data_IF_136502366700
#
_entry.id   IF_136502366700
#
_cell.length_a   1.000
_cell.length_b   1.000
_cell.length_c   1.000
_cell.angle_alpha   90.00
_cell.angle_beta   90.00
_cell.angle_gamma   90.00
#
_symmetry.space_group_name_H-M   'P 1'
#
loop_
_entity.id
_entity.type
_entity.pdbx_description
1 polymer ?
#
# COMPACT_ATOMS: atom_id res chain seq x y z
N UNK A 1 15.72 8.64 16.00
CA UNK A 1 15.30 7.46 16.90
C UNK A 1 15.30 6.47 16.41
N UNK A 2 16.05 5.48 16.82
CA UNK A 2 15.18 3.68 15.89
C UNK A 2 14.39 3.00 16.70
N UNK A 3 13.20 3.22 16.19
CA UNK A 3 11.83 2.05 16.51
C UNK A 3 12.22 0.65 17.37
N UNK A 4 11.41 0.10 18.12
CA UNK A 4 11.47 -1.29 18.34
C UNK A 4 11.11 -2.21 17.68
N UNK A 5 11.41 -3.71 17.61
CA UNK A 5 10.79 -4.75 16.43
C UNK A 5 9.14 -4.94 16.73
N UNK A 6 8.51 -4.53 17.81
CA UNK A 6 7.38 -4.38 18.11
C UNK A 6 7.00 -3.05 17.41
N UNK A 7 7.43 -2.22 17.96
CA UNK A 7 6.54 -0.83 17.02
C UNK A 7 6.61 -1.06 15.47
N UNK A 8 8.06 -1.80 15.07
CA UNK A 8 8.25 -2.04 13.12
C UNK A 8 6.87 -3.15 13.09
N UNK A 9 6.73 -3.59 13.59
CA UNK A 9 5.50 -4.77 13.31
C UNK A 9 4.08 -4.11 13.66
N UNK A 10 4.00 -3.13 14.41
CA UNK A 10 2.78 -2.56 14.75
C UNK A 10 2.54 -1.75 13.23
N UNK A 11 3.47 -0.51 12.90
CA UNK A 11 3.66 -0.06 11.73
C UNK A 11 3.50 -0.67 10.54
N UNK A 12 3.77 -2.45 10.19
CA UNK A 12 3.78 -2.67 8.75
C UNK A 12 2.09 -3.85 9.15
N UNK A 13 1.50 -3.85 10.64
CA UNK A 13 -0.12 -3.67 10.66
C UNK A 13 -0.28 -3.13 10.26
N UNK A 14 -0.39 -1.91 10.67
CA UNK A 14 -0.95 -0.75 10.40
C UNK A 14 -1.29 -0.50 8.69
N UNK A 15 -0.36 -1.17 8.05
CA UNK A 15 -0.26 -0.74 6.49
C UNK A 15 -0.60 -1.74 6.00
N UNK A 16 -0.88 -2.69 6.47
CA UNK A 16 -1.08 -3.69 6.08
C UNK A 16 -3.14 -4.12 5.95
N UNK A 17 -3.48 -3.75 7.23
CA UNK A 17 -5.15 -3.04 7.71
C UNK A 17 -5.55 -1.88 7.00
N UNK A 18 -4.52 -0.85 6.37
CA UNK A 18 -5.07 0.32 5.72
C UNK A 18 -5.22 0.11 4.02
N UNK A 19 -4.37 -1.12 3.90
CA UNK A 19 -4.47 -2.02 2.66
C UNK A 19 -5.58 -2.35 2.02
N UNK A 20 -6.13 -3.63 2.88
CA UNK A 20 -6.53 -4.39 2.85
C UNK A 20 -8.14 -4.15 3.12
N UNK A 21 -8.64 -3.11 4.11
CA UNK A 21 -9.63 -2.38 4.06
C UNK A 21 -10.31 -1.11 3.17
N UNK A 22 -9.35 -0.91 1.93
CA UNK A 22 -9.24 -0.01 0.62
C UNK A 22 -9.69 -1.39 -0.31
N UNK A 23 -9.37 -2.57 -0.06
CA UNK A 23 -9.88 -3.47 -1.62
C UNK A 23 -11.90 -3.70 -1.26
N UNK A 24 -12.14 -3.85 -2.78
CA UNK A 24 -13.80 -4.44 -2.76
C UNK A 24 -13.46 -5.98 -2.63
N UNK A 25 -14.89 -6.03 -2.31
CA UNK A 25 -15.05 -7.69 -2.09
C UNK A 25 -14.39 -8.38 -3.45
N UNK A 26 -14.38 -7.94 -4.54
CA UNK A 26 -14.10 -8.37 -5.80
C UNK A 26 -12.69 -8.86 -6.16
N UNK A 27 -12.09 -7.58 -5.69
CA UNK A 27 -10.45 -7.20 -5.65
C UNK A 27 -10.08 -8.63 -4.42
N UNK A 28 -10.67 -8.45 -3.41
CA UNK A 28 -10.45 -9.70 -2.25
C UNK A 28 -10.54 -10.83 -2.99
N UNK A 29 -11.85 -11.74 -3.47
CA UNK A 29 -11.95 -12.83 -3.99
C UNK A 29 -10.76 -13.14 -5.20
N UNK A 30 -10.70 -12.12 -5.93
CA UNK A 30 -9.60 -12.61 -6.63
C UNK A 30 -8.26 -12.91 -6.38
N UNK A 31 -8.15 -12.40 -5.29
CA UNK A 31 -6.50 -12.46 -5.01
C UNK A 31 -6.69 -13.95 -4.05
N UNK A 32 -7.35 -13.78 -3.04
CA UNK A 32 -7.56 -15.48 -2.56
C UNK A 32 -7.86 -16.30 -3.67
N UNK A 33 -8.67 -16.45 -4.86
CA UNK A 33 -8.14 -17.39 -5.86
C UNK A 33 -6.80 -17.44 -6.28
N UNK A 34 -6.24 -16.53 -6.51
CA UNK A 34 -4.55 -16.44 -6.72
C UNK A 34 -3.80 -17.44 -5.83
N UNK A 35 -4.11 -17.05 -4.75
CA UNK A 35 -2.74 -17.68 -3.89
C UNK A 35 -3.43 -18.99 -3.73
N UNK A 36 -4.63 -19.59 -3.53
CA UNK A 36 -5.03 -20.74 -3.96
C UNK A 36 -4.54 -21.65 -5.01
N UNK A 37 -4.51 -20.94 -6.17
CA UNK A 37 -4.03 -21.54 -7.36
C UNK A 37 -2.32 -21.75 -7.64
N UNK A 38 -1.65 -20.96 -6.62
CA UNK A 38 -0.24 -20.75 -6.97
C UNK A 38 0.27 -21.32 -5.84
N UNK A 39 -0.16 -21.52 -4.61
CA UNK A 39 0.47 -21.70 -3.57
C UNK A 39 1.01 -21.00 -2.94
N UNK A 40 0.79 -20.10 -3.11
CA UNK A 40 1.31 -18.56 -2.04
C UNK A 40 0.26 -17.67 -0.78
N UNK A 41 0.55 -18.63 0.16
CA UNK A 41 -0.26 -18.09 1.32
C UNK A 41 0.67 -16.58 1.59
N UNK A 42 -0.32 -15.72 1.80
CA UNK A 42 -0.04 -14.42 2.97
C UNK A 42 0.50 -13.53 1.74
N UNK A 43 0.71 -12.10 2.75
CA UNK A 43 1.56 -11.42 2.28
C UNK A 43 2.72 -10.95 2.26
N UNK A 44 3.65 -10.82 0.76
CA UNK A 44 5.14 -10.88 1.14
C UNK A 44 5.30 -9.63 0.84
N UNK A 45 6.63 -9.31 2.23
CA UNK A 45 7.18 -8.05 1.87
C UNK A 45 8.75 -8.25 0.83
N UNK A 46 8.65 -7.13 -0.22
CA UNK A 46 9.77 -7.02 -1.23
C UNK A 46 10.39 -5.44 -0.80
N UNK A 47 11.61 -5.61 -0.84
CA UNK A 47 12.52 -4.02 -0.62
C UNK A 47 12.45 -3.79 -2.28
N UNK A 48 12.59 -2.59 -3.06
CA UNK A 48 12.19 -2.53 -4.16
C UNK A 48 13.43 -0.41 -3.96
N UNK A 49 13.41 -0.39 -5.05
CA UNK A 49 14.47 0.72 -5.58
C UNK A 49 14.04 1.77 -4.40
N UNK A 50 15.36 2.88 -4.14
CA UNK A 50 14.67 4.22 -3.83
C UNK A 50 14.01 3.98 -2.00
N UNK A 51 14.80 2.98 -1.41
CA UNK A 51 13.82 2.64 -0.28
C UNK A 51 12.67 2.64 -0.03
N UNK A 52 11.76 2.20 -0.64
CA UNK A 52 10.79 1.93 -1.40
C UNK A 52 10.51 0.35 -0.63
N UNK A 53 9.21 -0.18 0.12
CA UNK A 53 9.08 -1.12 0.26
C UNK A 53 7.54 -1.92 -0.33
N UNK A 54 7.07 -2.92 -0.93
CA UNK A 54 6.18 -3.44 -1.46
C UNK A 54 5.35 -4.60 -1.05
N UNK A 55 4.42 -4.41 -0.83
CA UNK A 55 3.84 -5.70 -0.29
C UNK A 55 2.97 -5.75 -1.20
N UNK A 56 2.93 -7.48 -1.72
CA UNK A 56 2.47 -7.84 -2.59
C UNK A 56 1.72 -9.31 -1.96
N UNK A 57 0.42 -9.25 -2.58
CA UNK A 57 -0.84 -10.21 -2.45
C UNK A 57 -1.57 -10.70 -3.25
N UNK A 58 -2.00 -12.21 -3.78
CA UNK A 58 -2.99 -12.61 -4.62
C UNK A 58 -1.89 -12.12 -6.25
N UNK A 59 -0.83 -12.42 -6.21
CA UNK A 59 -0.76 -12.16 -7.47
C UNK A 59 0.08 -10.26 -7.80
N UNK A 60 -0.52 -9.52 -7.55
CA UNK A 60 0.28 -8.44 -7.50
C UNK A 60 0.31 -7.37 -6.33
N UNK A 61 0.34 -6.35 -6.57
CA UNK A 61 0.75 -5.38 -5.30
C UNK A 61 -0.57 -4.72 -4.84
N UNK A 62 -0.12 -5.04 -3.31
CA UNK A 62 -0.99 -4.33 -2.04
C UNK A 62 -0.66 -2.98 -1.87
N UNK A 63 0.34 -2.57 -1.59
CA UNK A 63 0.64 -1.23 -0.58
C UNK A 63 2.23 -1.31 -1.08
N UNK A 64 2.53 0.15 -1.31
CA UNK A 64 3.72 0.29 -1.56
C UNK A 64 4.24 1.70 -0.57
N UNK A 65 5.28 1.68 0.31
CA UNK A 65 5.69 3.10 1.14
C UNK A 65 7.21 3.23 1.12
N UNK A 66 7.73 4.21 1.36
CA UNK A 66 9.18 4.30 1.42
C UNK A 66 9.42 3.77 3.02
N UNK A 67 10.74 3.29 3.27
CA UNK A 67 11.27 2.48 4.51
C UNK A 67 11.31 3.10 5.42
N UNK A 68 11.46 4.78 5.34
CA UNK A 68 11.09 5.39 6.48
C UNK A 68 9.89 5.50 7.27
N UNK A 69 8.77 5.33 6.53
CA UNK A 69 7.66 5.31 6.86
C UNK A 69 7.10 3.79 7.95
N UNK A 70 8.05 3.10 7.80
CA UNK A 70 8.10 1.69 8.56
C UNK A 70 9.24 1.85 9.58
N UNK A 71 10.38 2.66 9.61
CA UNK A 71 11.89 2.68 10.50
C UNK A 71 11.25 4.17 11.28
N UNK A 72 10.46 5.29 11.24
CA UNK A 72 10.62 6.53 11.78
C UNK A 72 9.35 6.09 12.79
N UNK A 73 9.16 7.05 14.11
CA UNK A 73 8.62 7.17 14.92
C UNK A 73 7.27 8.35 14.68
N UNK A 74 7.15 8.92 13.29
CA UNK A 74 6.23 9.64 13.16
C UNK A 74 5.12 9.16 13.04
N UNK A 75 4.00 9.62 12.91
CA UNK A 75 2.62 9.20 12.52
C UNK A 75 2.58 8.61 11.28
N UNK A 76 2.25 7.45 11.04
CA UNK A 76 2.12 7.37 9.03
C UNK A 76 0.64 8.10 8.75
N UNK A 77 1.30 8.60 7.57
CA UNK A 77 0.44 9.56 7.22
C UNK A 77 -0.36 8.24 5.62
N UNK A 78 -1.30 7.76 5.24
CA UNK A 78 -1.93 6.93 4.42
C UNK A 78 -2.67 8.36 3.93
N UNK A 79 -1.95 8.03 2.46
CA UNK A 79 -2.38 9.62 1.58
C UNK A 79 -2.46 8.54 -0.09
N UNK A 80 -3.64 8.49 -0.52
CA UNK A 80 -4.01 8.16 -1.97
C UNK A 80 -3.48 9.41 -3.04
N UNK A 81 -1.78 8.91 -3.43
CA UNK A 81 -1.43 9.37 -4.07
C UNK A 81 -2.68 8.72 -5.61
N UNK A 82 -3.22 9.91 -6.06
CA UNK A 82 -4.39 9.83 -6.72
C UNK A 82 -3.34 9.99 -8.17
N UNK A 83 -2.77 8.84 -9.13
CA UNK A 83 -2.33 8.96 -10.13
C UNK A 83 -3.37 8.93 -11.48
N UNK A 84 -4.62 10.00 -10.66
CA UNK A 84 -5.10 10.66 -11.76
C UNK A 84 -4.30 12.05 -12.33
N UNK A 85 -3.63 11.90 -13.68
CA UNK A 85 -3.42 12.91 -14.18
C UNK A 85 -4.11 14.25 -13.60
N UNK A 86 -3.87 14.92 -12.94
CA UNK A 86 -4.23 16.61 -12.94
C UNK A 86 -4.76 16.86 -14.36
N UNK A 87 -6.14 17.29 -14.47
CA UNK A 87 -6.38 17.84 -15.73
C UNK A 87 -5.67 19.24 -15.86
N UNK A 88 -4.50 19.31 -16.93
CA UNK A 88 -4.08 20.42 -17.21
C UNK A 88 -4.60 21.48 -17.80
N UNK A 89 -6.03 21.14 -18.04
CA UNK A 89 -7.50 22.04 -18.55
C UNK A 89 -8.08 22.66 -17.12
N UNK A 90 -8.18 24.06 -17.20
CA UNK A 90 -9.37 24.39 -16.35
C UNK A 90 -10.65 23.99 -16.98
N UNK A 91 -11.31 23.90 -16.25
CA UNK A 91 -12.86 23.92 -16.91
C UNK A 91 -13.55 25.26 -17.57
N UNK A 92 -14.05 25.11 -18.28
CA UNK A 92 -14.70 26.32 -19.30
C UNK A 92 -15.24 27.50 -18.28
N UNK A 93 -16.37 26.58 -17.22
CA UNK A 93 -17.36 27.05 -16.76
C UNK A 93 -16.28 27.86 -15.49
N UNK A 94 -15.37 27.87 -15.36
CA UNK A 94 -14.11 28.94 -14.25
C UNK A 94 -13.24 30.01 -14.63
N UNK A 95 -13.39 29.79 -15.74
CA UNK A 95 -12.91 30.41 -17.30
C UNK A 95 -14.01 31.99 -18.20
N UNK A 96 -15.20 31.61 -17.52
CA UNK A 96 -16.12 32.65 -17.78
C UNK A 96 -16.70 33.75 -17.24
#
# INVERSE_FOLDING_TARGET
>A
MTITDDQYAQRVRAVLEHAMSALTPEDYAARVTYCRDNNCPGIRMHPGDDGLIEFRWGGRRLAMVHADTLNNDRPMQFGLVNDQPTPDTVPDEWTR
#
